data_IF_027747160401
#
_entry.id   IF_027747160401
#
_cell.length_a   1.000
_cell.length_b   1.000
_cell.length_c   1.000
_cell.angle_alpha   90.00
_cell.angle_beta   90.00
_cell.angle_gamma   90.00
#
_symmetry.space_group_name_H-M   'P 1'
#
loop_
_entity.id
_entity.type
_entity.pdbx_description
1 polymer ?
#
# COMPACT_ATOMS: atom_id res chain seq x y z
N UNK A 1 22.53 -23.12 0.47
CA UNK A 1 21.01 -22.81 0.14
C UNK A 1 21.28 -21.61 -0.31
N UNK A 2 20.15 -21.77 -1.27
CA UNK A 2 19.83 -21.30 -2.84
C UNK A 2 19.56 -19.74 -2.06
N UNK A 3 20.23 -18.59 -2.82
CA UNK A 3 19.64 -17.26 -2.33
C UNK A 3 19.09 -16.78 -3.21
N UNK A 4 17.62 -16.46 -2.94
CA UNK A 4 16.82 -15.09 -3.24
C UNK A 4 16.77 -14.23 -3.84
N UNK A 5 16.84 -13.63 -4.72
CA UNK A 5 16.40 -12.23 -4.87
C UNK A 5 15.45 -11.57 -3.87
N UNK A 6 15.50 -10.34 -3.63
CA UNK A 6 13.98 -9.63 -2.81
C UNK A 6 12.52 -9.55 -3.17
N UNK A 7 12.74 -9.72 -4.73
CA UNK A 7 11.09 -9.91 -5.27
C UNK A 7 10.97 -11.25 -4.81
N UNK A 8 11.67 -11.99 -5.18
CA UNK A 8 11.32 -13.57 -5.10
C UNK A 8 10.57 -14.13 -3.68
N UNK A 9 11.81 -13.26 -2.21
CA UNK A 9 11.48 -13.37 -1.29
C UNK A 9 9.99 -13.03 -0.73
N UNK A 10 9.76 -12.07 -1.14
CA UNK A 10 8.49 -11.33 -1.21
C UNK A 10 7.62 -12.18 -1.38
N UNK A 11 7.62 -12.70 -2.67
CA UNK A 11 6.28 -13.44 -3.03
C UNK A 11 6.72 -15.01 -2.69
N UNK A 12 7.30 -15.14 -2.04
CA UNK A 12 7.48 -16.47 -1.43
C UNK A 12 6.80 -16.33 0.23
N UNK A 13 6.99 -14.95 0.45
CA UNK A 13 6.25 -14.53 1.58
C UNK A 13 4.79 -14.66 1.73
N UNK A 14 4.56 -14.30 0.54
CA UNK A 14 3.01 -13.92 0.04
C UNK A 14 2.39 -15.64 -0.14
N UNK A 15 2.75 -16.14 -0.79
CA UNK A 15 2.84 -17.77 -0.96
C UNK A 15 2.24 -18.30 0.42
N UNK A 16 3.39 -18.12 1.16
CA UNK A 16 3.29 -18.87 2.43
C UNK A 16 2.34 -18.14 3.28
N UNK A 17 1.51 -16.85 3.09
CA UNK A 17 0.75 -15.94 4.07
C UNK A 17 -1.21 -16.97 3.31
N UNK A 18 -0.77 -17.16 1.74
CA UNK A 18 -1.67 -17.26 0.96
C UNK A 18 -2.42 -18.88 1.68
N UNK A 19 -1.24 -20.02 1.25
CA UNK A 19 -1.45 -21.35 2.05
C UNK A 19 -1.99 -21.29 3.34
N UNK A 20 -2.44 -20.40 4.45
CA UNK A 20 -3.32 -20.12 5.34
C UNK A 20 -4.94 -19.70 5.17
N UNK A 21 -4.57 -19.89 4.05
CA UNK A 21 -6.29 -19.43 3.48
C UNK A 21 -7.12 -18.33 3.66
N UNK A 22 -6.57 -16.83 3.91
CA UNK A 22 -6.59 -15.92 4.95
C UNK A 22 -7.91 -15.14 4.26
N UNK A 23 -8.66 -14.51 5.05
CA UNK A 23 -9.95 -13.79 4.44
C UNK A 23 -9.37 -12.46 3.83
N UNK A 24 -8.83 -11.91 4.58
CA UNK A 24 -7.91 -10.49 5.11
C UNK A 24 -6.01 -10.94 4.94
N UNK A 25 -5.65 -10.45 4.11
CA UNK A 25 -4.32 -10.20 3.80
C UNK A 25 -3.39 -8.60 3.68
N UNK A 26 -2.37 -8.73 5.16
CA UNK A 26 -2.11 -8.14 5.24
C UNK A 26 -0.46 -7.62 4.66
N UNK A 27 -0.27 -6.20 4.04
CA UNK A 27 1.15 -5.96 4.16
C UNK A 27 1.31 -4.44 4.30
N UNK A 28 2.74 -4.79 4.87
CA UNK A 28 3.42 -3.59 5.25
C UNK A 28 4.57 -3.43 4.37
N UNK A 29 4.41 -2.02 3.41
CA UNK A 29 5.69 -1.92 2.74
C UNK A 29 6.24 -2.46 1.58
N UNK A 30 5.44 -3.41 1.00
CA UNK A 30 5.48 -4.95 0.10
C UNK A 30 6.51 -4.37 -0.79
N UNK A 31 6.25 -3.22 -1.10
CA UNK A 31 7.95 -3.31 -2.46
C UNK A 31 8.95 -1.99 -2.13
N UNK A 32 9.29 -1.92 -0.56
CA UNK A 32 9.62 -0.63 0.07
C UNK A 32 11.65 -0.86 -0.54
N UNK A 33 12.03 -2.46 -0.60
CA UNK A 33 13.42 -2.31 -1.20
C UNK A 33 13.48 -3.15 -2.33
N UNK A 34 12.43 -3.09 -2.89
CA UNK A 34 12.34 -4.08 -4.31
C UNK A 34 13.30 -2.92 -5.28
N UNK A 35 13.38 -3.25 -6.58
CA UNK A 35 13.93 -2.87 -7.75
C UNK A 35 12.73 -2.55 -8.73
N UNK A 36 12.85 -1.99 -9.60
CA UNK A 36 11.51 -0.95 -10.34
C UNK A 36 10.65 -2.55 -10.79
N UNK A 37 11.58 -3.36 -11.70
CA UNK A 37 10.78 -4.81 -12.00
C UNK A 37 10.17 -6.02 -11.51
N UNK A 38 10.68 -5.94 -9.70
CA UNK A 38 10.25 -6.99 -9.34
C UNK A 38 9.12 -6.40 -7.72
N UNK A 39 9.13 -4.78 -8.17
CA UNK A 39 8.26 -3.91 -7.95
C UNK A 39 6.62 -3.79 -8.49
N UNK A 40 7.10 -4.18 -9.71
CA UNK A 40 5.83 -4.29 -10.37
C UNK A 40 5.19 -5.78 -10.91
N UNK A 41 6.04 -6.75 -10.94
CA UNK A 41 5.46 -8.34 -10.29
C UNK A 41 4.80 -7.75 -9.13
N UNK A 42 5.23 -7.59 -7.86
CA UNK A 42 4.52 -7.99 -6.58
C UNK A 42 3.13 -7.05 -7.14
N UNK A 43 3.13 -5.87 -7.36
CA UNK A 43 1.69 -5.05 -7.42
C UNK A 43 0.71 -6.00 -8.65
N UNK A 44 1.51 -6.57 -9.91
CA UNK A 44 0.43 -7.70 -10.51
C UNK A 44 -0.25 -8.41 -9.61
N UNK A 45 0.40 -8.72 -9.05
CA UNK A 45 0.23 -10.26 -7.98
C UNK A 45 -1.14 -9.75 -6.58
N UNK A 46 -0.76 -8.36 -6.36
CA UNK A 46 -2.17 -7.94 -5.32
C UNK A 46 -2.79 -7.46 -6.26
N UNK A 47 -3.03 -6.83 -7.55
CA UNK A 47 -3.99 -6.55 -8.19
C UNK A 47 -5.28 -8.02 -8.55
N UNK A 48 -3.84 -8.83 -8.78
CA UNK A 48 -4.47 -10.08 -9.54
C UNK A 48 -5.54 -10.98 -7.47
N UNK A 49 -4.59 -11.54 -6.91
CA UNK A 49 -5.64 -11.48 -5.47
C UNK A 49 -6.56 -10.66 -5.13
N UNK A 50 -6.16 -9.59 -5.35
CA UNK A 50 -7.60 -8.61 -4.65
C UNK A 50 -9.07 -9.03 -5.25
N UNK A 51 -8.71 -9.62 -6.34
CA UNK A 51 -10.57 -10.09 -7.08
C UNK A 51 -10.85 -11.15 -6.20
N UNK A 52 -10.23 -11.86 -5.43
CA UNK A 52 -10.51 -12.53 -4.48
C UNK A 52 -10.56 -12.77 -2.82
N UNK A 53 -9.63 -11.76 -2.68
CA UNK A 53 -9.60 -11.70 -1.14
C UNK A 53 -9.64 -10.15 -0.95
N UNK A 54 -9.66 -9.78 0.44
CA UNK A 54 -9.51 -8.55 0.62
C UNK A 54 -7.85 -8.27 1.26
N UNK A 55 -7.40 -7.18 0.23
CA UNK A 55 -6.11 -6.86 1.04
C UNK A 55 -5.79 -5.47 1.11
N UNK A 56 -5.19 -5.47 2.33
CA UNK A 56 -5.04 -4.41 3.24
C UNK A 56 -3.16 -3.78 2.87
N UNK A 57 -2.93 -2.65 2.60
CA UNK A 57 -1.57 -2.43 2.35
C UNK A 57 -1.64 -0.82 3.10
N UNK A 58 -0.11 -0.65 4.06
CA UNK A 58 0.60 0.45 4.47
C UNK A 58 1.55 0.66 3.45
N UNK A 59 1.77 1.81 2.99
CA UNK A 59 2.64 2.41 2.27
C UNK A 59 2.82 3.81 2.80
N UNK A 60 3.70 4.22 2.20
CA UNK A 60 4.16 6.00 2.24
C UNK A 60 3.99 6.25 0.61
N UNK A 61 4.61 5.04 -0.14
CA UNK A 61 4.80 5.31 -1.28
C UNK A 61 3.48 5.28 -2.28
N UNK A 62 3.21 7.32 -2.27
CA UNK A 62 1.76 7.59 -2.50
C UNK A 62 1.15 6.60 -4.13
N UNK A 63 2.38 6.77 -5.08
CA UNK A 63 2.26 6.54 -6.26
C UNK A 63 1.68 4.73 -6.62
N UNK A 64 2.35 4.12 -5.73
CA UNK A 64 2.01 2.77 -5.43
C UNK A 64 0.34 2.74 -4.72
N UNK A 65 -0.02 3.34 -3.90
CA UNK A 65 -1.04 3.58 -3.36
C UNK A 65 -2.15 3.68 -4.62
N UNK A 66 -1.79 4.90 -5.45
CA UNK A 66 -2.89 5.16 -6.60
C UNK A 66 -2.89 3.91 -7.81
N UNK A 67 -1.99 2.83 -7.64
CA UNK A 67 -1.71 2.19 -8.70
C UNK A 67 -2.42 0.78 -8.48
N UNK A 68 -2.50 0.32 -6.79
CA UNK A 68 -3.00 -0.92 -6.59
C UNK A 68 -4.37 -0.58 -6.01
N UNK A 69 -4.52 0.25 -5.06
CA UNK A 69 -5.46 0.72 -3.97
C UNK A 69 -7.16 0.86 -5.12
N UNK A 70 -8.12 0.41 -4.08
CA UNK A 70 -9.56 0.85 -4.50
C UNK A 70 -9.80 2.35 -3.50
N UNK A 71 -9.64 1.96 -2.94
CA UNK A 71 -10.07 2.98 -1.51
C UNK A 71 -8.31 2.84 -0.46
N UNK A 72 -8.46 4.10 -0.14
CA UNK A 72 -7.48 4.85 0.74
C UNK A 72 -7.89 5.58 1.54
N UNK A 73 -6.92 5.26 2.91
CA UNK A 73 -7.25 5.89 4.03
C UNK A 73 -5.92 6.73 4.33
N UNK A 74 -5.71 8.02 4.48
CA UNK A 74 -4.96 8.66 4.98
C UNK A 74 -4.40 8.89 6.49
N UNK A 75 -3.59 8.83 6.67
CA UNK A 75 -3.06 8.72 8.50
C UNK A 75 -1.98 9.83 8.58
N UNK A 76 -2.12 10.33 9.62
CA UNK A 76 -1.39 11.70 10.06
C UNK A 76 -1.37 11.64 10.97
N UNK A 77 0.10 11.41 11.95
CA UNK A 77 0.40 11.62 12.71
C UNK A 77 1.27 13.57 13.42
N UNK A 78 0.81 13.92 14.45
CA UNK A 78 0.52 15.73 14.35
C UNK A 78 1.07 15.70 16.13
N UNK A 79 2.20 16.37 16.18
CA UNK A 79 2.82 16.91 17.09
C UNK A 79 2.79 15.66 18.70
N UNK A 80 3.60 14.92 18.61
CA UNK A 80 3.60 13.51 18.79
C UNK A 80 2.81 13.01 19.59
N UNK A 81 1.64 12.98 19.25
CA UNK A 81 0.04 12.43 19.47
C UNK A 81 0.16 11.04 17.99
N UNK A 82 -0.57 9.96 18.40
CA UNK A 82 -0.76 8.94 17.51
C UNK A 82 -1.16 9.24 16.31
N UNK A 83 -0.99 8.54 15.38
CA UNK A 83 -1.44 8.23 13.94
C UNK A 83 -3.00 8.76 13.94
N UNK A 84 -3.95 9.04 13.34
CA UNK A 84 -5.15 8.97 12.81
C UNK A 84 -5.74 9.66 12.10
N UNK A 85 -6.94 8.76 11.31
CA UNK A 85 -7.64 8.57 9.92
C UNK A 85 -7.45 10.26 9.71
N UNK A 86 -7.09 10.75 8.91
CA UNK A 86 -7.33 12.00 8.26
C UNK A 86 -8.94 12.27 7.28
N UNK A 87 -8.28 11.12 6.48
CA UNK A 87 -9.35 11.65 5.15
C UNK A 87 -9.69 9.81 4.69
N UNK A 88 -10.69 9.22 4.25
CA UNK A 88 -11.26 8.08 3.80
C UNK A 88 -11.98 8.11 2.71
N UNK A 89 -11.77 7.22 1.71
CA UNK A 89 -12.18 7.27 0.45
C UNK A 89 -11.99 6.20 -0.76
N UNK A 90 -12.58 6.93 -1.75
CA UNK A 90 -11.78 5.92 -3.29
C UNK A 90 -11.06 6.74 -3.42
N UNK A 91 -10.02 5.79 -3.75
CA UNK A 91 -8.22 6.12 -3.94
C UNK A 91 -8.19 7.33 -5.36
N UNK A 92 -9.36 7.56 -6.22
CA UNK A 92 -9.37 8.88 -6.99
C UNK A 92 -9.68 9.67 -6.49
N UNK A 93 -10.91 9.91 -5.36
CA UNK A 93 -11.03 11.00 -4.32
C UNK A 93 -10.06 11.62 -3.28
N UNK A 94 -9.47 10.51 -2.99
CA UNK A 94 -8.41 10.98 -1.34
C UNK A 94 -7.37 11.71 -2.16
N UNK A 95 -6.62 11.18 -4.00
CA UNK A 95 -5.19 11.66 -4.27
C UNK A 95 -5.80 12.99 -5.35
N UNK A 96 -6.94 12.91 -6.31
CA UNK A 96 -7.59 14.02 -7.00
C UNK A 96 -8.41 14.84 -6.68
N UNK A 97 -9.03 14.58 -5.48
CA UNK A 97 -10.06 15.40 -5.04
C UNK A 97 -9.77 16.13 -3.49
N UNK A 98 -9.19 15.55 -2.53
CA UNK A 98 -9.07 15.39 -1.18
C UNK A 98 -10.10 16.50 -0.32
N UNK A 99 -10.84 15.92 0.78
CA UNK A 99 -11.83 16.89 1.25
C UNK A 99 -11.31 17.77 2.62
N UNK A 100 -10.16 17.17 3.53
CA UNK A 100 -9.37 17.64 4.34
C UNK A 100 -7.90 18.22 3.16
N UNK A 101 -7.92 19.52 4.18
CA UNK A 101 -6.14 20.43 3.44
C UNK A 101 -5.64 19.59 4.24
N UNK A 102 -5.51 18.61 4.98
CA UNK A 102 -3.72 18.31 5.17
C UNK A 102 -3.83 17.20 4.35
N UNK A 103 -4.98 16.25 3.56
CA UNK A 103 -4.53 15.45 2.77
C UNK A 103 -3.75 16.00 1.59
N UNK A 104 -4.98 17.46 1.22
CA UNK A 104 -4.31 18.54 -0.02
C UNK A 104 -3.23 18.61 -0.34
N UNK A 105 -2.53 19.09 0.87
CA UNK A 105 -1.23 19.71 1.26
C UNK A 105 -0.25 18.07 0.80
N UNK A 106 -0.54 16.93 2.00
CA UNK A 106 0.40 16.29 1.42
C UNK A 106 0.75 15.76 0.08
N UNK A 107 -0.82 15.51 -0.39
CA UNK A 107 -0.63 14.86 -1.70
C UNK A 107 0.11 15.30 -2.96
N UNK A 108 0.20 16.96 -2.58
CA UNK A 108 0.71 17.74 -3.87
C UNK A 108 1.80 18.19 -2.92
N UNK A 109 2.57 17.62 -1.76
CA UNK A 109 3.88 17.72 -1.59
C UNK A 109 4.05 19.48 -0.77
N UNK A 110 3.07 19.63 -0.43
CA UNK A 110 2.83 21.21 0.40
C UNK A 110 3.00 20.68 1.81
N UNK A 111 3.91 20.22 1.97
CA UNK A 111 4.03 19.84 3.54
C UNK A 111 5.29 20.51 4.03
N UNK A 112 5.23 21.38 4.71
CA UNK A 112 6.56 22.06 6.09
C UNK A 112 6.40 22.87 6.82
#
# INVERSE_FOLDING_TARGET
>A
AISLSGGQQQRLCIARSLAMEPEILLMDEPCSALDPGSTRRIEETILELSEDMTIVIVTHNMQQAQRVSSRTAFFLAEDGNPGQVVEFGSTEQVFNQPIDLRTNDYVNGHFG
#
